data_IF_428806639972
#
_entry.id   IF_428806639972
#
_cell.length_a   1.000
_cell.length_b   1.000
_cell.length_c   1.000
_cell.angle_alpha   90.00
_cell.angle_beta   90.00
_cell.angle_gamma   90.00
#
_symmetry.space_group_name_H-M   'P 1'
#
loop_
_entity.id
_entity.type
_entity.pdbx_description
1 polymer ?
#
# COMPACT_ATOMS: atom_id res chain seq x y z
N UNK A 1 -19.89 14.05 37.49
CA UNK A 1 -20.97 12.75 36.89
C UNK A 1 -20.84 12.68 35.22
N UNK A 2 -20.02 12.58 34.45
CA UNK A 2 -19.48 11.08 34.45
C UNK A 2 -18.12 11.23 34.29
N UNK A 3 -16.88 10.19 34.62
CA UNK A 3 -15.90 9.82 33.98
C UNK A 3 -16.48 8.58 33.07
N UNK A 4 -15.69 8.67 32.10
CA UNK A 4 -15.43 8.01 31.03
C UNK A 4 -13.93 7.22 30.87
N UNK A 5 -14.05 6.39 31.11
CA UNK A 5 -12.64 6.06 31.37
C UNK A 5 -12.09 5.38 29.92
N UNK A 6 -11.07 5.74 29.79
CA UNK A 6 -10.51 5.39 28.29
C UNK A 6 -9.73 3.81 28.52
N UNK A 7 -10.70 3.06 27.90
CA UNK A 7 -9.80 1.53 27.86
C UNK A 7 -10.03 1.08 26.70
N UNK A 8 -8.95 0.32 26.05
CA UNK A 8 -8.76 -0.49 24.68
C UNK A 8 -9.17 0.18 23.46
N UNK A 9 -8.29 1.10 23.06
CA UNK A 9 -7.54 0.65 21.00
C UNK A 9 -7.10 1.03 21.33
N UNK A 10 -5.62 0.40 20.87
CA UNK A 10 -4.42 0.55 20.83
C UNK A 10 -4.18 0.87 19.08
N UNK A 11 -4.68 2.49 19.02
CA UNK A 11 -4.17 3.00 17.35
C UNK A 11 -2.41 2.61 17.44
N UNK A 12 -1.76 1.70 16.61
CA UNK A 12 -0.66 1.56 16.11
C UNK A 12 -0.33 2.86 15.32
N UNK A 13 0.09 3.57 16.38
CA UNK A 13 1.19 4.42 15.44
C UNK A 13 2.30 4.08 15.15
N UNK A 14 2.70 4.23 13.69
CA UNK A 14 4.65 3.92 13.77
C UNK A 14 4.90 4.90 14.98
N UNK A 15 5.48 4.40 16.01
CA UNK A 15 6.38 5.05 16.88
C UNK A 15 6.97 6.38 16.47
N UNK A 16 5.71 7.71 16.76
CA UNK A 16 6.85 8.93 17.11
C UNK A 16 7.84 8.23 18.61
N UNK A 17 8.94 8.10 18.06
CA UNK A 17 9.60 7.42 19.44
C UNK A 17 9.09 8.06 20.32
N UNK A 18 8.81 7.13 21.89
CA UNK A 18 8.97 7.41 22.72
C UNK A 18 10.06 7.62 23.13
N UNK A 19 10.20 9.16 23.52
CA UNK A 19 11.26 9.50 24.82
C UNK A 19 12.08 8.76 25.21
N UNK A 20 13.29 7.94 25.56
CA UNK A 20 13.69 7.20 26.43
C UNK A 20 13.33 7.33 27.78
N UNK A 21 13.28 6.68 28.73
CA UNK A 21 12.40 6.28 29.93
C UNK A 21 13.28 7.33 31.25
N UNK A 22 13.86 8.48 31.18
CA UNK A 22 14.74 8.85 32.11
C UNK A 22 13.89 10.60 31.54
N UNK A 23 13.67 10.92 30.97
CA UNK A 23 12.69 11.61 30.36
C UNK A 23 11.81 11.66 30.82
N UNK A 24 10.95 10.44 30.85
CA UNK A 24 9.29 10.17 31.75
C UNK A 24 9.52 10.50 33.00
N UNK A 25 10.65 9.93 33.89
CA UNK A 25 10.95 10.53 35.36
C UNK A 25 11.12 11.95 35.57
N UNK A 26 11.88 12.92 34.94
CA UNK A 26 11.61 14.34 35.01
C UNK A 26 10.88 15.16 34.48
N UNK A 27 9.45 14.42 33.66
CA UNK A 27 8.32 15.02 33.51
C UNK A 27 7.02 14.92 34.58
N UNK A 28 7.53 14.54 35.75
CA UNK A 28 6.68 14.27 37.08
C UNK A 28 6.35 15.51 38.18
N UNK A 29 7.41 16.13 38.14
CA UNK A 29 7.48 17.03 39.17
C UNK A 29 6.66 17.79 39.18
N UNK A 30 6.23 18.54 40.62
CA UNK A 30 5.14 19.37 40.84
C UNK A 30 5.67 20.73 40.64
N UNK A 31 5.02 21.30 40.04
CA UNK A 31 4.95 22.98 40.25
C UNK A 31 4.36 23.66 41.31
N UNK A 32 4.92 24.46 41.83
CA UNK A 32 3.88 25.00 43.15
C UNK A 32 3.14 26.16 42.50
N UNK A 33 2.22 26.49 43.67
CA UNK A 33 1.08 27.74 43.25
C UNK A 33 0.60 28.45 43.87
N UNK A 34 1.30 29.93 43.55
CA UNK A 34 0.40 31.01 44.36
C UNK A 34 -0.01 32.00 42.51
N UNK A 35 -0.90 32.75 42.70
CA UNK A 35 -1.99 33.41 41.50
C UNK A 35 -1.21 34.18 40.68
N UNK A 36 0.09 35.13 41.14
CA UNK A 36 0.79 35.89 39.87
C UNK A 36 1.59 35.77 39.68
N UNK A 37 3.02 35.31 40.41
CA UNK A 37 4.25 34.81 40.41
C UNK A 37 4.46 33.43 39.62
N UNK A 38 3.22 32.30 39.99
CA UNK A 38 2.94 31.48 39.34
C UNK A 38 3.11 31.54 37.50
N UNK A 39 2.76 32.17 36.96
CA UNK A 39 2.28 32.45 35.53
C UNK A 39 3.64 32.62 34.81
N UNK A 40 4.89 33.07 36.04
CA UNK A 40 5.98 33.56 35.67
C UNK A 40 7.22 32.83 35.65
N UNK A 41 6.68 31.86 36.98
CA UNK A 41 7.54 30.65 37.57
C UNK A 41 7.23 29.25 36.71
N UNK A 42 5.77 29.21 36.55
CA UNK A 42 5.23 28.06 35.29
C UNK A 42 6.01 28.10 34.04
N UNK A 43 5.96 29.35 33.24
CA UNK A 43 6.73 29.92 31.90
C UNK A 43 7.66 29.56 32.26
N UNK A 44 8.65 29.68 33.27
CA UNK A 44 10.21 29.89 33.07
C UNK A 44 10.41 28.65 33.45
N UNK A 45 10.13 27.61 34.08
CA UNK A 45 10.37 26.52 34.41
C UNK A 45 9.98 25.60 33.17
N UNK A 46 8.87 25.99 32.07
CA UNK A 46 8.42 25.55 30.88
C UNK A 46 9.49 25.73 29.96
N UNK A 47 10.11 27.15 29.69
CA UNK A 47 11.75 27.42 29.13
C UNK A 47 12.49 26.77 29.40
N UNK A 48 12.85 26.67 30.89
CA UNK A 48 14.08 25.92 30.78
C UNK A 48 14.15 24.73 30.75
N UNK A 49 12.78 24.00 30.53
CA UNK A 49 12.60 22.48 30.12
C UNK A 49 12.72 22.01 28.78
N UNK A 50 12.41 23.01 28.18
CA UNK A 50 12.51 23.08 26.59
C UNK A 50 13.97 23.40 26.43
N UNK A 51 14.26 23.83 26.54
CA UNK A 51 15.70 24.19 26.36
C UNK A 51 16.61 22.98 26.45
N UNK A 52 16.62 22.67 28.03
CA UNK A 52 17.28 21.17 28.28
C UNK A 52 16.50 20.13 27.34
N UNK A 53 15.63 19.67 26.81
CA UNK A 53 15.66 18.60 26.51
C UNK A 53 15.24 18.76 24.88
N UNK A 54 14.85 19.87 24.11
CA UNK A 54 15.33 20.24 22.98
C UNK A 54 16.17 20.97 21.96
N UNK A 55 16.82 21.87 22.96
CA UNK A 55 17.65 22.90 22.40
C UNK A 55 18.83 22.80 21.58
N UNK A 56 19.20 21.44 21.42
CA UNK A 56 20.70 21.28 20.15
C UNK A 56 20.00 20.81 19.02
N UNK A 57 18.39 20.43 19.35
CA UNK A 57 18.00 19.63 18.22
C UNK A 57 16.94 20.52 17.50
N UNK A 58 16.47 21.20 18.00
CA UNK A 58 15.13 22.09 17.86
C UNK A 58 14.96 22.61 16.47
N UNK A 59 15.90 22.72 15.53
CA UNK A 59 16.02 23.30 14.10
C UNK A 59 15.84 22.63 13.13
N UNK A 60 15.32 21.00 13.82
CA UNK A 60 14.88 19.81 13.01
C UNK A 60 13.45 19.70 13.49
N UNK A 61 12.49 19.57 12.73
CA UNK A 61 11.05 19.52 12.42
C UNK A 61 10.69 18.31 13.14
N UNK A 62 11.20 16.85 13.20
CA UNK A 62 11.08 15.68 13.46
C UNK A 62 10.94 16.33 15.20
N UNK A 63 12.42 16.98 15.72
CA UNK A 63 12.27 17.13 17.07
C UNK A 63 11.56 18.11 17.57
N UNK A 64 10.87 18.90 16.63
CA UNK A 64 9.90 20.10 16.78
C UNK A 64 8.52 19.46 17.21
N UNK A 65 7.86 18.22 16.16
CA UNK A 65 7.13 17.50 16.58
C UNK A 65 6.89 16.58 17.90
N UNK A 66 7.70 16.59 18.46
CA UNK A 66 8.29 15.96 19.64
C UNK A 66 7.21 16.98 20.89
N UNK A 67 7.49 17.97 20.50
CA UNK A 67 6.84 19.24 21.96
C UNK A 67 5.33 18.98 21.57
N UNK A 68 4.80 18.97 20.61
CA UNK A 68 2.76 18.13 20.10
C UNK A 68 2.44 17.53 21.89
N UNK A 69 3.13 16.56 21.92
CA UNK A 69 2.29 15.48 23.31
C UNK A 69 2.80 16.50 24.30
N UNK A 70 4.06 17.28 24.14
CA UNK A 70 4.11 18.18 25.56
C UNK A 70 3.38 19.70 25.78
N UNK A 71 2.74 19.96 24.53
CA UNK A 71 1.68 20.96 24.59
C UNK A 71 0.51 19.98 25.08
N UNK A 72 0.49 19.21 24.52
CA UNK A 72 -1.26 18.70 24.73
C UNK A 72 -1.48 18.52 25.99
N UNK A 73 -0.08 18.06 26.32
CA UNK A 73 -0.51 17.73 28.39
C UNK A 73 -0.43 18.96 28.98
N UNK A 74 0.37 19.86 28.60
CA UNK A 74 -0.05 21.20 28.75
C UNK A 74 -1.57 21.98 29.17
N UNK A 75 -2.11 21.91 27.82
CA UNK A 75 -3.18 22.03 27.79
C UNK A 75 -4.28 21.11 28.84
N UNK A 76 -4.56 19.91 28.79
CA UNK A 76 -4.80 19.23 29.62
C UNK A 76 -4.71 19.95 30.72
N UNK A 77 -3.76 19.89 31.53
CA UNK A 77 -3.58 20.72 32.99
C UNK A 77 -4.02 22.11 33.10
N UNK A 78 -3.92 22.70 32.24
CA UNK A 78 -4.11 24.21 32.36
C UNK A 78 -4.81 24.26 30.99
N UNK A 79 -6.45 24.35 30.66
CA UNK A 79 -6.99 24.39 29.69
C UNK A 79 -7.43 25.68 29.02
N UNK A 80 -7.35 26.86 29.79
CA UNK A 80 -7.35 28.07 29.54
C UNK A 80 -6.09 28.84 28.83
N UNK A 81 -5.06 28.26 29.72
CA UNK A 81 -3.88 29.04 29.60
C UNK A 81 -2.91 28.09 28.66
N UNK A 82 -2.73 27.25 28.79
CA UNK A 82 -1.51 26.08 28.34
C UNK A 82 -1.06 26.32 26.81
N UNK A 83 -2.02 26.62 26.01
CA UNK A 83 -1.68 27.33 24.68
C UNK A 83 -0.68 28.54 25.05
N UNK A 84 -1.12 29.32 25.82
CA UNK A 84 -0.92 31.03 26.05
C UNK A 84 1.05 30.53 26.85
N UNK A 85 1.01 29.32 27.64
CA UNK A 85 2.13 29.32 28.07
C UNK A 85 3.02 28.74 27.12
N UNK A 86 2.47 27.60 26.69
CA UNK A 86 3.61 26.96 25.68
C UNK A 86 4.55 28.34 25.00
N UNK A 87 3.13 28.91 24.08
CA UNK A 87 3.13 29.71 23.35
C UNK A 87 4.30 30.77 23.40
N UNK A 88 4.60 31.30 25.13
CA UNK A 88 5.23 32.15 25.76
C UNK A 88 7.06 31.51 26.32
N UNK A 89 6.39 30.35 26.18
CA UNK A 89 8.06 29.54 26.57
C UNK A 89 8.95 29.34 25.35
N UNK A 90 7.92 28.47 23.88
CA UNK A 90 8.41 28.56 22.95
C UNK A 90 9.02 29.75 22.76
N UNK A 91 8.71 31.25 22.19
CA UNK A 91 9.09 32.49 22.10
C UNK A 91 10.73 32.80 23.04
N UNK A 92 10.64 32.03 24.31
CA UNK A 92 11.52 32.61 25.24
C UNK A 92 12.67 31.53 24.81
N UNK A 93 12.46 30.25 24.28
CA UNK A 93 13.16 29.21 24.24
C UNK A 93 13.93 28.97 22.89
N UNK A 94 13.05 29.32 21.99
CA UNK A 94 13.84 29.22 20.56
C UNK A 94 13.18 30.64 20.24
N UNK A 95 13.71 31.90 19.90
CA UNK A 95 13.53 33.09 19.25
C UNK A 95 13.46 33.25 17.91
N UNK A 96 14.30 32.20 17.36
CA UNK A 96 14.45 32.15 15.79
C UNK A 96 13.02 30.74 15.28
N UNK A 97 13.26 29.68 16.25
CA UNK A 97 12.08 28.99 15.37
C UNK A 97 10.78 29.02 15.84
N UNK A 98 11.00 29.76 17.13
CA UNK A 98 8.84 29.75 17.78
C UNK A 98 7.90 29.78 16.66
N UNK A 99 8.12 30.81 15.66
CA UNK A 99 7.01 31.49 14.54
C UNK A 99 6.82 29.51 13.66
N UNK A 100 7.92 29.16 13.41
CA UNK A 100 7.53 27.72 12.76
C UNK A 100 7.25 26.70 13.72
N UNK A 101 7.61 26.95 15.21
CA UNK A 101 7.19 25.56 16.02
C UNK A 101 5.66 25.92 16.06
N UNK A 102 5.36 26.89 16.62
CA UNK A 102 3.80 27.40 16.96
C UNK A 102 3.04 26.87 15.40
N UNK A 103 3.39 27.17 14.01
CA UNK A 103 2.49 26.72 13.19
C UNK A 103 2.41 25.83 12.95
N UNK A 104 3.17 24.89 12.87
CA UNK A 104 3.45 23.28 13.14
C UNK A 104 2.69 22.41 14.33
N UNK A 105 2.37 23.38 15.08
CA UNK A 105 1.63 22.65 16.03
C UNK A 105 0.24 22.91 15.72
N UNK A 106 -0.65 23.59 15.13
CA UNK A 106 -1.61 24.22 15.26
C UNK A 106 -2.14 23.12 13.81
N UNK A 107 -0.89 23.18 12.88
CA UNK A 107 -1.12 22.33 11.61
C UNK A 107 -1.92 20.47 12.19
N UNK A 108 -0.58 19.89 13.16
CA UNK A 108 -0.96 18.72 13.80
C UNK A 108 -2.38 18.81 14.57
N UNK A 109 -2.92 19.77 15.34
CA UNK A 109 -3.76 19.93 15.60
C UNK A 109 -5.20 19.54 14.96
N UNK A 110 -5.30 20.42 13.57
CA UNK A 110 -5.97 20.21 12.30
C UNK A 110 -6.04 18.90 11.77
N UNK A 111 -4.79 18.44 12.05
CA UNK A 111 -4.62 16.85 10.95
C UNK A 111 -5.04 15.46 12.42
N UNK A 112 -4.84 16.01 13.74
CA UNK A 112 -5.27 15.25 14.50
C UNK A 112 -6.78 15.33 14.91
N UNK A 113 -7.65 16.04 14.41
CA UNK A 113 -8.99 16.21 14.51
C UNK A 113 -9.23 16.00 13.42
N UNK A 114 -9.21 15.72 12.28
CA UNK A 114 -9.58 15.07 11.11
C UNK A 114 -9.15 13.62 11.24
N UNK A 115 -8.50 13.20 11.78
CA UNK A 115 -8.33 11.32 12.22
C UNK A 115 -9.36 11.20 13.18
N UNK A 116 -9.55 11.91 14.35
CA UNK A 116 -10.60 11.91 15.14
C UNK A 116 -12.16 11.59 14.56
N UNK A 117 -12.43 12.63 13.46
CA UNK A 117 -13.70 12.92 12.66
C UNK A 117 -13.44 11.84 11.88
N UNK A 118 -12.80 11.21 11.46
CA UNK A 118 -12.31 10.20 9.98
C UNK A 118 -12.70 8.94 10.44
N UNK A 119 -12.38 8.51 11.86
CA UNK A 119 -12.15 7.40 12.65
C UNK A 119 -12.93 6.21 11.90
N UNK A 120 -13.81 6.40 12.12
CA UNK A 120 -15.29 5.48 11.60
C UNK A 120 -15.09 4.70 9.91
N UNK A 121 -14.57 6.09 8.70
CA UNK A 121 -14.51 5.89 8.05
C UNK A 121 -13.23 5.21 7.30
N UNK A 122 -11.79 5.77 8.16
CA UNK A 122 -10.80 5.35 7.99
C UNK A 122 -10.74 3.26 8.30
N UNK A 123 -11.03 3.35 9.67
CA UNK A 123 -11.77 2.08 10.36
C UNK A 123 -12.26 1.07 9.17
N UNK A 124 -13.03 1.08 8.49
CA UNK A 124 -13.49 0.35 7.33
C UNK A 124 -12.81 0.36 6.18
N UNK A 125 -11.87 0.88 5.32
CA UNK A 125 -11.10 0.90 4.74
C UNK A 125 -9.76 -0.31 4.40
N UNK A 126 -9.67 -0.70 3.62
CA UNK A 126 -8.04 -1.92 3.32
C UNK A 126 -6.76 -0.94 3.73
N UNK A 127 -6.08 -0.95 4.02
CA UNK A 127 -4.62 -0.72 4.76
C UNK A 127 -4.42 0.03 3.59
N UNK A 128 -3.88 -0.60 2.28
CA UNK A 128 -3.39 1.04 1.27
C UNK A 128 -4.82 2.19 0.44
N UNK A 129 -5.67 1.49 1.04
CA UNK A 129 -6.96 2.68 0.67
C UNK A 129 -6.60 3.67 1.86
N UNK A 130 -6.66 3.52 3.08
CA UNK A 130 -6.12 3.53 4.19
C UNK A 130 -4.75 5.29 4.10
N UNK A 131 -3.91 3.91 3.94
CA UNK A 131 -2.58 4.88 3.89
C UNK A 131 -2.60 5.94 2.59
N UNK A 132 -3.46 5.61 1.45
CA UNK A 132 -3.21 6.71 0.70
C UNK A 132 -3.99 7.89 0.66
N UNK A 133 -5.42 7.73 1.89
CA UNK A 133 -5.65 8.74 2.00
C UNK A 133 -5.17 9.43 3.25
N UNK A 134 -4.34 8.89 4.15
CA UNK A 134 -3.76 9.28 5.07
C UNK A 134 -2.69 10.22 4.69
N UNK A 135 -2.40 9.58 3.72
CA UNK A 135 -0.85 10.68 3.09
C UNK A 135 -1.27 11.72 1.97
N UNK A 136 -2.57 11.78 1.47
CA UNK A 136 -2.87 12.68 0.62
C UNK A 136 -3.28 13.85 1.58
N UNK A 137 -4.04 13.47 2.61
CA UNK A 137 -4.41 14.75 4.22
C UNK A 137 -2.90 15.30 4.38
N UNK A 138 -1.78 14.36 4.54
CA UNK A 138 -0.72 14.73 5.28
C UNK A 138 0.04 15.68 4.33
N UNK A 139 0.30 15.34 3.23
CA UNK A 139 0.49 16.37 1.92
C UNK A 139 -0.28 17.75 1.69
N UNK A 140 -1.68 17.34 2.31
CA UNK A 140 -2.83 18.70 2.10
C UNK A 140 -2.44 19.64 3.31
N UNK A 141 -2.05 19.14 4.58
CA UNK A 141 -1.72 19.89 6.03
C UNK A 141 -0.28 20.52 5.82
N UNK A 142 0.69 19.60 5.47
CA UNK A 142 2.26 19.95 5.49
C UNK A 142 3.11 19.86 4.21
N UNK A 143 2.45 19.93 2.82
CA UNK A 143 3.00 19.99 2.13
C UNK A 143 4.48 19.24 1.78
N UNK A 144 5.36 19.68 1.94
CA UNK A 144 7.25 19.06 1.69
C UNK A 144 7.12 18.82 3.28
N UNK A 145 7.05 19.32 3.82
CA UNK A 145 7.23 18.89 5.36
C UNK A 145 6.70 17.19 5.80
N UNK A 146 5.70 17.02 4.95
CA UNK A 146 5.05 15.72 5.50
C UNK A 146 5.96 14.28 4.83
N UNK A 147 6.53 14.55 4.17
CA UNK A 147 7.63 13.32 3.75
C UNK A 147 9.05 13.16 4.34
N UNK A 148 9.01 14.53 5.58
CA UNK A 148 10.26 14.47 6.65
C UNK A 148 9.54 13.58 7.77
N UNK A 149 8.46 14.29 8.59
CA UNK A 149 7.29 14.08 9.20
C UNK A 149 7.08 12.41 9.40
N UNK A 150 6.73 12.30 8.05
CA UNK A 150 6.43 10.48 8.41
C UNK A 150 7.34 9.47 7.75
N UNK A 151 8.79 10.29 7.69
CA UNK A 151 9.72 9.12 6.75
C UNK A 151 9.76 7.43 7.20
N UNK A 152 9.87 7.79 8.45
CA UNK A 152 10.34 5.92 8.84
C UNK A 152 9.02 5.09 8.27
N UNK A 153 7.75 5.50 8.11
CA UNK A 153 6.34 5.25 7.74
C UNK A 153 6.40 4.78 6.24
N UNK A 154 7.09 5.49 5.51
CA UNK A 154 7.52 5.53 4.31
C UNK A 154 8.26 4.89 3.85
N UNK A 155 9.60 4.59 4.46
CA UNK A 155 10.72 3.64 4.63
C UNK A 155 9.84 2.47 4.86
N UNK A 156 9.52 2.22 5.79
CA UNK A 156 8.75 0.99 5.99
C UNK A 156 8.03 0.14 5.28
N UNK A 157 6.94 1.02 4.67
CA UNK A 157 6.13 0.77 3.32
C UNK A 157 7.21 0.20 1.77
N UNK A 158 7.83 1.19 1.41
CA UNK A 158 9.07 1.02 0.80
C UNK A 158 10.17 -0.65 1.18
N UNK A 159 10.48 -0.90 2.87
CA UNK A 159 10.84 -2.07 3.01
C UNK A 159 10.13 -3.08 2.82
N UNK A 160 8.68 -2.95 2.96
CA UNK A 160 7.56 -4.21 2.52
C UNK A 160 7.33 -4.91 1.46
N UNK A 161 7.55 -3.11 0.57
CA UNK A 161 7.27 -3.63 -1.32
C UNK A 161 8.46 -4.20 -1.52
N UNK A 162 9.77 -4.30 -1.46
CA UNK A 162 10.83 -4.65 -1.83
C UNK A 162 10.92 -6.28 -0.81
N UNK A 163 10.36 -6.31 0.12
CA UNK A 163 10.44 -7.59 0.63
C UNK A 163 9.61 -8.99 0.29
N UNK A 164 7.87 -7.94 -0.42
CA UNK A 164 7.29 -9.07 -1.32
C UNK A 164 7.36 -8.99 -2.71
N UNK A 165 8.45 -8.07 -3.31
CA UNK A 165 9.18 -8.15 -4.54
C UNK A 165 10.29 -9.68 -4.84
N UNK A 166 11.10 -9.75 -3.06
CA UNK A 166 11.90 -10.95 -3.09
C UNK A 166 11.20 -11.59 -2.66
N UNK A 167 10.30 -12.16 -2.23
CA UNK A 167 9.36 -13.12 -2.78
C UNK A 167 9.00 -14.07 -3.44
N UNK A 168 8.41 -12.84 -4.41
CA UNK A 168 8.06 -12.91 -5.58
C UNK A 168 8.77 -13.94 -6.47
N UNK A 169 10.25 -12.76 -6.73
CA UNK A 169 11.33 -13.41 -7.54
C UNK A 169 12.34 -14.79 -6.79
N UNK A 170 12.06 -14.76 -5.29
CA UNK A 170 12.99 -16.05 -5.04
C UNK A 170 12.17 -17.21 -5.30
N UNK A 171 10.63 -17.36 -5.17
CA UNK A 171 9.38 -18.26 -5.39
C UNK A 171 9.35 -18.65 -7.02
N UNK A 172 9.52 -17.63 -7.58
CA UNK A 172 9.77 -17.01 -8.97
C UNK A 172 11.02 -18.31 -9.97
N UNK A 173 11.99 -18.29 -9.05
CA UNK A 173 13.60 -18.64 -9.39
C UNK A 173 14.19 -20.20 -9.34
N UNK A 174 13.31 -20.09 -7.52
CA UNK A 174 13.11 -21.62 -7.46
C UNK A 174 13.01 -22.87 -8.39
N UNK A 175 13.96 -23.37 -9.03
CA UNK A 175 13.34 -24.56 -9.85
C UNK A 175 13.10 -25.65 -9.00
N UNK A 176 13.75 -25.71 -7.94
CA UNK A 176 13.88 -27.54 -7.11
C UNK A 176 12.58 -27.53 -6.81
N UNK A 177 11.35 -26.89 -6.29
CA UNK A 177 10.16 -27.13 -5.95
C UNK A 177 9.29 -26.86 -6.66
N UNK A 178 8.38 -27.87 -6.12
CA UNK A 178 6.87 -27.82 -7.05
C UNK A 178 6.06 -27.13 -7.20
N UNK A 179 4.88 -27.04 -8.30
CA UNK A 179 3.75 -25.85 -8.24
C UNK A 179 3.29 -25.52 -6.77
N UNK A 180 2.67 -26.72 -6.27
CA UNK A 180 1.98 -26.72 -5.19
C UNK A 180 3.22 -26.14 -4.08
N UNK A 181 4.04 -26.66 -4.08
CA UNK A 181 5.10 -26.06 -2.86
C UNK A 181 5.43 -24.56 -3.46
N UNK A 182 5.38 -24.27 -4.35
CA UNK A 182 5.69 -22.72 -4.55
C UNK A 182 4.61 -21.76 -4.16
N UNK A 183 3.29 -22.27 -4.50
CA UNK A 183 2.28 -21.93 -4.15
C UNK A 183 2.50 -21.27 -2.30
N UNK A 184 2.49 -22.89 -2.01
CA UNK A 184 2.01 -22.92 -0.47
C UNK A 184 3.21 -21.72 0.28
N UNK A 185 4.74 -21.64 -0.09
CA UNK A 185 6.08 -20.54 0.59
C UNK A 185 5.27 -19.06 -0.32
N UNK A 186 4.86 -19.17 -0.79
CA UNK A 186 4.12 -17.10 -1.47
C UNK A 186 3.09 -16.97 -0.65
N UNK A 187 1.95 -18.14 -0.33
CA UNK A 187 0.93 -17.72 0.19
C UNK A 187 1.83 -17.42 2.33
N UNK A 188 2.52 -18.39 2.37
CA UNK A 188 2.88 -18.04 4.10
C UNK A 188 3.90 -16.63 3.88
N UNK A 189 4.79 -16.89 3.22
CA UNK A 189 5.35 -15.30 3.19
C UNK A 189 4.28 -14.52 3.05
N UNK A 190 3.62 -14.12 1.97
CA UNK A 190 3.17 -13.06 2.06
C UNK A 190 1.85 -13.06 2.88
N UNK A 191 1.55 -13.80 3.33
CA UNK A 191 0.35 -13.67 4.69
C UNK A 191 1.42 -13.11 5.73
N UNK A 192 2.43 -13.46 6.12
CA UNK A 192 3.13 -12.92 7.29
C UNK A 192 3.60 -11.09 7.11
N UNK A 193 3.62 -11.05 6.03
CA UNK A 193 4.61 -9.72 4.93
C UNK A 193 2.84 -8.77 5.35
N UNK A 194 1.55 -9.42 4.75
CA UNK A 194 0.62 -8.86 4.57
C UNK A 194 -0.89 -8.33 5.93
N UNK A 195 -0.07 -9.49 6.64
CA UNK A 195 -1.09 -9.71 8.27
C UNK A 195 -1.43 -8.65 8.17
N UNK A 196 -0.68 -7.83 9.02
CA UNK A 196 -0.81 -6.11 9.60
C UNK A 196 -2.26 -5.58 8.64
N UNK A 197 -2.46 -5.69 7.78
CA UNK A 197 -3.59 -5.79 6.82
C UNK A 197 -4.82 -6.07 7.42
N UNK A 198 -5.56 -5.16 7.85
CA UNK A 198 -7.17 -5.53 8.15
C UNK A 198 -8.29 -6.00 6.87
N UNK A 199 -7.52 -6.23 5.80
CA UNK A 199 -8.36 -7.09 4.27
C UNK A 199 -9.04 -7.71 5.40
N UNK A 200 -10.39 -7.49 4.70
CA UNK A 200 -11.52 -8.90 4.16
C UNK A 200 -10.57 -9.95 3.31
N UNK A 201 -10.69 -11.09 4.01
CA UNK A 201 -10.33 -11.93 3.77
C UNK A 201 -10.70 -12.54 2.13
N UNK A 202 -11.12 -12.18 1.28
CA UNK A 202 -11.78 -12.74 0.50
C UNK A 202 -11.07 -12.12 -0.63
N UNK A 203 -10.70 -10.90 -0.54
CA UNK A 203 -9.46 -10.36 -1.78
C UNK A 203 -8.22 -10.27 -1.61
N UNK A 204 -7.67 -11.04 -0.86
CA UNK A 204 -6.43 -11.19 -0.52
C UNK A 204 -6.01 -12.86 -1.13
N UNK A 205 -6.47 -13.48 -1.00
CA UNK A 205 -6.30 -15.30 -1.88
C UNK A 205 -6.46 -14.80 -3.18
N UNK A 206 -7.17 -14.21 -3.77
CA UNK A 206 -7.40 -13.86 -5.24
C UNK A 206 -5.98 -13.13 -5.43
N UNK A 207 -6.08 -12.02 -4.70
CA UNK A 207 -4.65 -11.51 -5.22
C UNK A 207 -3.16 -12.33 -5.43
N UNK A 208 -2.94 -13.09 -4.22
CA UNK A 208 -1.90 -14.05 -4.14
C UNK A 208 -2.04 -15.04 -5.19
N UNK A 209 -3.76 -15.69 -5.60
CA UNK A 209 -3.11 -16.91 -6.88
C UNK A 209 -3.09 -16.05 -8.13
N UNK A 210 -3.38 -14.64 -8.27
CA UNK A 210 -3.25 -14.04 -9.38
C UNK A 210 -2.13 -13.83 -9.57
N UNK A 211 -1.15 -13.44 -8.51
CA UNK A 211 0.57 -13.33 -8.49
C UNK A 211 1.36 -14.47 -8.79
N UNK A 212 0.65 -15.33 -8.64
CA UNK A 212 1.01 -16.91 -8.78
C UNK A 212 1.37 -17.19 -9.38
N UNK A 213 0.08 -16.95 -10.61
CA UNK A 213 -0.38 -17.43 -12.05
C UNK A 213 0.69 -16.95 -12.82
N UNK A 214 0.84 -15.59 -12.40
CA UNK A 214 1.83 -14.73 -13.40
C UNK A 214 3.27 -14.51 -13.51
N UNK A 215 3.69 -15.79 -12.52
CA UNK A 215 5.03 -16.11 -11.92
C UNK A 215 5.78 -17.09 -13.79
N UNK A 216 6.60 -16.79 -13.92
CA UNK A 216 7.18 -16.98 -15.10
C UNK A 216 7.44 -18.54 -15.12
N UNK A 217 7.83 -19.55 -14.28
CA UNK A 217 8.25 -20.22 -13.96
C UNK A 217 6.73 -21.60 -13.93
N UNK A 218 6.17 -20.64 -13.06
CA UNK A 218 4.67 -21.37 -13.08
C UNK A 218 3.80 -21.27 -14.82
N UNK A 219 4.23 -20.34 -15.31
CA UNK A 219 3.51 -20.18 -16.77
C UNK A 219 4.01 -21.37 -17.47
N UNK A 220 6.08 -21.48 -17.51
CA UNK A 220 6.64 -22.23 -18.37
C UNK A 220 6.21 -23.98 -17.71
N UNK A 221 5.76 -24.04 -16.45
CA UNK A 221 5.43 -25.73 -16.05
C UNK A 221 3.94 -25.73 -16.34
N UNK A 222 3.15 -24.92 -16.31
CA UNK A 222 1.63 -25.02 -16.91
C UNK A 222 1.69 -25.31 -18.44
N UNK A 223 2.79 -24.66 -19.35
CA UNK A 223 2.55 -24.49 -20.61
C UNK A 223 3.14 -25.84 -21.52
N UNK A 224 4.14 -26.88 -20.81
CA UNK A 224 4.86 -28.07 -20.97
C UNK A 224 3.53 -28.96 -20.61
N UNK A 225 2.62 -28.85 -20.09
CA UNK A 225 1.20 -30.06 -19.89
C UNK A 225 0.64 -30.10 -20.62
N UNK A 226 0.03 -31.04 -20.92
CA UNK A 226 -1.09 -31.34 -22.33
C UNK A 226 -2.31 -31.04 -21.77
N UNK A 227 -2.99 -30.03 -22.68
CA UNK A 227 -4.52 -29.60 -22.20
C UNK A 227 -4.89 -29.58 -21.10
N UNK A 228 -5.71 -31.25 -20.92
CA UNK A 228 -6.15 -31.40 -19.73
C UNK A 228 -5.73 -31.73 -18.65
N UNK A 229 -4.22 -31.79 -18.66
CA UNK A 229 -3.41 -32.16 -17.44
C UNK A 229 -3.65 -30.52 -16.90
N UNK A 230 -2.96 -29.53 -18.16
CA UNK A 230 -2.93 -28.17 -17.46
C UNK A 230 -4.35 -28.00 -16.54
N UNK A 231 -5.35 -28.24 -17.33
CA UNK A 231 -6.25 -27.94 -16.52
C UNK A 231 -6.74 -28.52 -15.50
N UNK A 232 -6.66 -29.56 -15.31
CA UNK A 232 -6.66 -30.70 -13.78
C UNK A 232 -5.35 -29.93 -12.63
N UNK A 233 -4.61 -29.68 -13.41
CA UNK A 233 -3.20 -28.60 -12.36
C UNK A 233 -3.79 -27.49 -12.17
N UNK A 234 -4.11 -26.66 -12.78
CA UNK A 234 -4.75 -25.30 -12.46
C UNK A 234 -6.08 -25.40 -11.55
N UNK A 235 -6.89 -26.60 -11.61
CA UNK A 235 -7.85 -26.44 -10.50
C UNK A 235 -7.07 -27.06 -9.47
N UNK A 236 -6.72 -27.89 -9.27
CA UNK A 236 -5.40 -28.12 -8.12
C UNK A 236 -5.41 -27.12 -7.03
N UNK A 237 -4.87 -26.16 -8.14
CA UNK A 237 -3.68 -25.19 -7.57
C UNK A 237 -4.92 -24.22 -6.83
N UNK A 238 -5.68 -24.05 -7.19
CA UNK A 238 -6.84 -22.92 -6.76
C UNK A 238 -7.96 -23.50 -6.05
N UNK A 239 -7.87 -25.14 -5.64
CA UNK A 239 -8.50 -25.62 -4.59
C UNK A 239 -7.54 -25.63 -3.66
N UNK A 240 -6.22 -25.69 -3.64
CA UNK A 240 -5.39 -25.10 -2.36
C UNK A 240 -5.11 -24.16 -2.18
N UNK A 241 -5.67 -22.42 -3.12
CA UNK A 241 -5.49 -21.45 -2.87
C UNK A 241 -6.97 -20.84 -1.82
N UNK A 242 -7.98 -22.08 -1.27
CA UNK A 242 -8.84 -22.00 -1.16
C UNK A 242 -10.31 -21.99 -2.00
N UNK A 243 -10.34 -21.76 -2.93
CA UNK A 243 -11.21 -21.95 -3.56
C UNK A 243 -12.49 -23.26 -3.60
N UNK A 244 -13.63 -22.78 -3.60
CA UNK A 244 -14.70 -23.40 -3.69
C UNK A 244 -15.25 -24.23 -5.21
N UNK A 245 -15.72 -25.24 -4.67
CA UNK A 245 -15.72 -25.93 -6.82
C UNK A 245 -16.63 -25.30 -7.09
N UNK A 246 -17.64 -24.08 -6.81
CA UNK A 246 -18.66 -23.88 -7.95
C UNK A 246 -17.52 -22.72 -8.44
N UNK A 247 -17.03 -21.60 -7.92
CA UNK A 247 -15.91 -21.16 -8.34
C UNK A 247 -14.47 -21.62 -9.14
N UNK A 248 -14.36 -22.91 -8.55
CA UNK A 248 -13.43 -23.54 -9.74
C UNK A 248 -14.13 -23.57 -10.96
N UNK A 249 -15.27 -24.06 -10.85
CA UNK A 249 -15.54 -24.81 -12.38
C UNK A 249 -15.97 -23.42 -13.40
N UNK A 250 -16.39 -22.45 -12.54
CA UNK A 250 -16.93 -20.94 -13.66
C UNK A 250 -15.36 -20.76 -14.10
N UNK A 251 -14.45 -20.58 -13.29
CA UNK A 251 -12.55 -20.32 -13.85
C UNK A 251 -12.27 -20.97 -14.64
N UNK A 252 -12.80 -22.76 -14.40
CA UNK A 252 -12.53 -23.24 -15.86
C UNK A 252 -13.11 -23.31 -16.79
N UNK A 253 -14.56 -22.86 -16.98
CA UNK A 253 -15.06 -22.39 -18.35
C UNK A 253 -14.26 -21.14 -18.43
N UNK A 254 -14.10 -20.58 -18.14
CA UNK A 254 -13.48 -19.38 -19.01
C UNK A 254 -12.05 -19.59 -18.98
N UNK A 255 -10.96 -20.55 -18.86
CA UNK A 255 -9.69 -20.52 -19.02
C UNK A 255 -10.37 -21.61 -20.54
N UNK A 256 -11.14 -22.58 -20.57
CA UNK A 256 -11.79 -23.02 -21.49
C UNK A 256 -12.11 -21.86 -22.88
N UNK A 257 -12.80 -21.09 -22.66
CA UNK A 257 -13.69 -20.35 -23.26
C UNK A 257 -11.88 -19.33 -24.56
N UNK A 258 -11.04 -19.06 -23.14
CA UNK A 258 -9.99 -18.32 -23.84
C UNK A 258 -9.21 -19.33 -24.45
N UNK A 259 -8.55 -20.35 -23.99
CA UNK A 259 -7.84 -21.63 -24.67
C UNK A 259 -8.48 -21.78 -25.93
N UNK A 260 -9.47 -22.18 -26.60
CA UNK A 260 -9.98 -21.94 -27.76
C UNK A 260 -10.11 -20.50 -28.29
N UNK A 261 -10.16 -19.36 -27.95
CA UNK A 261 -10.02 -17.78 -28.65
C UNK A 261 -8.32 -18.03 -28.75
N UNK A 262 -7.65 -18.82 -28.28
CA UNK A 262 -5.93 -18.73 -28.63
C UNK A 262 -5.91 -19.88 -29.56
N UNK A 263 -6.63 -20.60 -29.88
CA UNK A 263 -6.23 -21.70 -30.67
C UNK A 263 -6.62 -21.17 -32.13
N UNK A 264 -7.54 -20.89 -31.98
CA UNK A 264 -8.27 -19.56 -33.29
C UNK A 264 -7.48 -18.75 -33.80
N UNK A 265 -6.85 -17.95 -32.78
CA UNK A 265 -5.43 -17.37 -33.20
C UNK A 265 -4.66 -17.70 -33.55
N UNK A 266 -4.01 -19.01 -32.79
CA UNK A 266 -3.14 -19.65 -34.00
C UNK A 266 -2.95 -20.38 -35.10
N UNK A 267 -4.14 -20.83 -35.31
CA UNK A 267 -4.56 -21.39 -36.78
C UNK A 267 -5.20 -19.94 -37.70
N UNK A 268 -5.33 -18.82 -37.47
CA UNK A 268 -5.04 -17.69 -38.04
C UNK A 268 -4.04 -17.10 -37.99
N UNK A 269 -2.91 -16.82 -37.34
CA UNK A 269 -1.45 -16.62 -37.87
C UNK A 269 -0.64 -17.77 -38.83
N UNK A 270 -1.27 -19.09 -38.80
CA UNK A 270 -0.42 -19.67 -39.56
C UNK A 270 -1.10 -19.35 -41.24
N UNK A 271 -2.35 -19.46 -41.32
CA UNK A 271 -2.69 -19.12 -42.06
C UNK A 271 -2.51 -17.38 -42.75
N UNK A 272 -2.41 -16.75 -42.30
CA UNK A 272 -2.15 -15.45 -42.45
C UNK A 272 -0.52 -15.39 -42.85
N UNK A 273 0.49 -16.23 -42.35
CA UNK A 273 1.86 -16.15 -42.84
C UNK A 273 1.86 -16.96 -44.55
N UNK A 274 1.53 -17.85 -44.68
CA UNK A 274 1.01 -18.06 -45.54
C UNK A 274 0.26 -17.39 -46.92
N UNK A 275 -0.77 -16.65 -46.73
CA UNK A 275 -1.13 -15.23 -47.46
C UNK A 275 -0.21 -14.71 -47.89
N UNK A 276 0.74 -14.55 -46.71
CA UNK A 276 1.63 -12.93 -46.70
C UNK A 276 2.88 -14.13 -47.73
N UNK A 277 3.13 -15.03 -47.39
CA UNK A 277 4.27 -15.82 -48.62
C UNK A 277 3.71 -15.47 -49.87
N UNK A 278 2.40 -15.53 -50.36
CA UNK A 278 1.84 -16.25 -51.42
C UNK A 278 1.26 -15.23 -52.52
N UNK A 279 0.83 -13.93 -51.36
CA UNK A 279 0.33 -13.00 -52.22
C UNK A 279 0.56 -11.83 -51.57
N UNK A 280 0.66 -10.52 -52.74
CA UNK A 280 0.93 -9.33 -52.56
C UNK A 280 -0.29 -8.00 -52.13
N UNK A 281 0.26 -6.69 -52.62
CA UNK A 281 -0.39 -5.83 -52.53
C UNK A 281 -1.92 -5.84 -52.30
N UNK A 282 -3.02 -5.31 -53.07
CA UNK A 282 -4.16 -5.56 -52.73
C UNK A 282 -4.65 -6.77 -52.86
N UNK A 283 -4.30 -7.73 -53.40
CA UNK A 283 -5.16 -9.24 -53.32
C UNK A 283 -4.55 -9.86 -51.82
N UNK A 284 -3.61 -9.20 -51.47
CA UNK A 284 -3.13 -9.60 -49.91
C UNK A 284 -3.82 -9.26 -48.91
N UNK A 285 -4.14 -7.47 -49.61
CA UNK A 285 -4.88 -6.96 -48.14
C UNK A 285 -6.21 -7.81 -48.17
N UNK A 286 -6.99 -7.81 -48.82
CA UNK A 286 -8.67 -8.29 -49.59
C UNK A 286 -8.56 -9.70 -48.94
N UNK A 287 -7.35 -10.87 -49.00
CA UNK A 287 -7.42 -11.69 -48.36
C UNK A 287 -6.98 -12.02 -46.87
N UNK A 288 -6.15 -11.40 -46.64
CA UNK A 288 -6.26 -10.52 -45.06
C UNK A 288 -7.34 -10.67 -44.03
N UNK A 289 -7.99 -9.63 -44.91
CA UNK A 289 -9.42 -9.14 -44.60
C UNK A 289 -10.71 -10.70 -44.21
N UNK A 290 -10.85 -11.12 -45.29
CA UNK A 290 -11.50 -12.41 -45.21
C UNK A 290 -11.19 -13.23 -44.34
N UNK A 291 -9.86 -13.72 -44.38
CA UNK A 291 -9.48 -14.30 -43.25
C UNK A 291 -9.34 -13.54 -41.51
N UNK A 292 -9.22 -12.46 -41.61
CA UNK A 292 -9.90 -11.95 -40.13
C UNK A 292 -11.62 -12.37 -39.61
N UNK A 293 -11.99 -12.07 -41.05
CA UNK A 293 -13.29 -12.60 -40.79
C UNK A 293 -13.80 -13.77 -40.45
N UNK A 294 -12.98 -14.65 -41.26
CA UNK A 294 -13.60 -16.20 -40.88
C UNK A 294 -13.02 -16.54 -39.55
N UNK A 295 -12.08 -16.31 -39.07
CA UNK A 295 -11.44 -16.17 -37.66
C UNK A 295 -11.83 -15.86 -36.43
N UNK A 296 -12.57 -14.63 -36.88
CA UNK A 296 -13.06 -13.27 -35.36
C UNK A 296 -13.97 -12.85 -35.84
N UNK A 297 -14.89 -12.86 -37.42
CA UNK A 297 -16.48 -12.42 -36.91
C UNK A 297 -16.15 -10.67 -36.41
N UNK A 298 -17.02 -10.48 -35.73
CA UNK A 298 -17.22 -8.99 -34.92
C UNK A 298 -15.94 -8.75 -34.57
N UNK A 299 -14.65 -9.52 -34.13
CA UNK A 299 -13.87 -8.83 -33.90
C UNK A 299 -12.63 -8.46 -35.00
N UNK A 300 -13.15 -8.92 -36.31
CA UNK A 300 -12.30 -9.17 -37.60
C UNK A 300 -11.40 -7.40 -37.33
N UNK A 301 -12.56 -6.51 -37.42
CA UNK A 301 -12.11 -4.86 -37.34
C UNK A 301 -10.58 -4.35 -36.39
N UNK A 302 -11.09 -5.38 -35.07
CA UNK A 302 -10.31 -4.91 -33.98
C UNK A 302 -9.04 -5.31 -34.10
N UNK A 303 -9.04 -6.59 -34.52
CA UNK A 303 -7.54 -7.73 -35.03
C UNK A 303 -6.73 -6.72 -36.14
N UNK A 304 -7.31 -6.23 -37.08
CA UNK A 304 -7.10 -5.29 -38.67
C UNK A 304 -6.38 -4.06 -37.73
N UNK A 305 -6.82 -3.40 -36.68
CA UNK A 305 -6.11 -2.41 -36.46
C UNK A 305 -5.11 -2.07 -35.37
N UNK A 306 -5.52 -3.64 -34.57
CA UNK A 306 -4.04 -3.84 -33.75
C UNK A 306 -2.93 -4.07 -34.63
N UNK A 307 -3.05 -4.97 -35.74
CA UNK A 307 -1.80 -5.45 -36.65
C UNK A 307 -1.23 -4.00 -37.12
N UNK A 308 -2.60 -3.13 -37.93
CA UNK A 308 -1.79 -1.79 -38.54
C UNK A 308 -0.79 -0.87 -37.62
N UNK A 309 -1.15 -1.00 -36.07
CA UNK A 309 -0.26 -1.28 -35.07
C UNK A 309 0.66 -1.33 -34.84
N UNK A 310 1.19 -2.48 -35.34
CA UNK A 310 2.22 -3.24 -35.58
C UNK A 310 2.43 -4.44 -33.53
N UNK A 311 0.79 -4.56 -33.47
CA UNK A 311 0.19 -5.20 -31.88
C UNK A 311 -0.25 -6.45 -32.71
N UNK A 312 0.50 -7.12 -32.54
CA UNK A 312 0.15 -9.01 -32.87
C UNK A 312 -0.05 -9.69 -31.52
N UNK A 313 -1.38 -9.96 -31.28
CA UNK A 313 -1.94 -10.34 -29.82
C UNK A 313 -1.09 -11.98 -30.23
N UNK A 314 -1.15 -12.82 -31.01
CA UNK A 314 -1.44 -13.74 -31.21
C UNK A 314 0.57 -14.19 -31.28
N UNK A 315 1.31 -13.37 -31.43
CA UNK A 315 2.64 -13.69 -31.28
C UNK A 315 3.40 -13.18 -29.70
N UNK A 316 2.63 -12.89 -28.80
CA UNK A 316 3.04 -12.92 -27.54
C UNK A 316 2.71 -14.75 -26.96
N UNK A 317 3.37 -14.50 -25.41
CA UNK A 317 3.39 -15.83 -24.56
C UNK A 317 2.11 -16.26 -24.14
N UNK A 318 1.67 -17.03 -24.80
CA UNK A 318 0.24 -17.46 -23.57
C UNK A 318 0.33 -17.69 -22.04
N UNK A 319 -0.97 -17.23 -21.64
CA UNK A 319 -1.20 -17.02 -20.31
C UNK A 319 -1.96 -18.15 -19.23
N UNK A 320 -1.59 -19.16 -18.61
CA UNK A 320 -2.35 -19.64 -18.15
C UNK A 320 -2.96 -19.47 -16.73
N UNK A 321 -4.47 -20.23 -16.43
CA UNK A 321 -5.02 -20.22 -15.01
C UNK A 321 -5.09 -18.91 -14.74
N UNK A 322 -4.63 -17.85 -15.07
CA UNK A 322 -5.15 -16.37 -14.71
C UNK A 322 -6.35 -15.92 -14.98
N UNK A 323 -7.23 -15.39 -14.26
CA UNK A 323 -8.53 -15.09 -14.62
C UNK A 323 -9.54 -13.49 -14.54
#
# INVERSE_FOLDING_TARGET
MAATIWAGNRFYLPDMHQPPQQITKQMNDPIPARATSIHKDVRSALTQKLISLFGQQIADITTQTKLYRFRQDLIQKYPVLGVEYFNGAARQAFPTEADGIIALMEKLDRYHEWLTEQQTFLSRLSSLERYGIIWKKRREIFADDAELLWAEERNDMERKQQQVQQVISQVDTDSRISLEEKLYQLNTQLDELLSESTVQYGNRKDLITQVYFSLDSVQQALGQLPPDQRQQQIDKLRRQSGYDESRISELRDLDQKRNLRWQRGLAYMKKREKLIDTLNGEALARALNDVRVEFFGYEARTIEQEELSGFFRYLRPRVYGRN
#
